data_IF_451205196185
#
_entry.id   IF_451205196185
#
_cell.length_a   1.000
_cell.length_b   1.000
_cell.length_c   1.000
_cell.angle_alpha   90.00
_cell.angle_beta   90.00
_cell.angle_gamma   90.00
#
_symmetry.space_group_name_H-M   'P 1'
#
loop_
_entity.id
_entity.type
_entity.pdbx_description
1 polymer ?
#
# COMPACT_ATOMS: atom_id res chain seq x y z
N UNK A 1 13.47 33.12 6.82
CA UNK A 1 13.16 33.02 8.19
C UNK A 1 11.86 32.68 8.77
N UNK A 2 11.46 31.62 9.80
CA UNK A 2 10.46 31.38 10.99
C UNK A 2 9.08 31.38 9.85
N UNK A 3 8.16 30.16 10.26
CA UNK A 3 6.73 30.07 9.57
C UNK A 3 6.10 31.18 9.58
N UNK A 4 5.35 31.96 9.48
CA UNK A 4 4.13 32.78 9.18
C UNK A 4 2.94 32.61 10.12
N UNK A 5 2.90 31.43 10.24
CA UNK A 5 1.67 30.49 11.23
C UNK A 5 2.33 30.79 12.81
N UNK A 6 1.49 31.87 13.24
CA UNK A 6 1.32 32.31 14.59
C UNK A 6 0.94 30.73 15.68
N UNK A 7 1.35 29.74 15.72
CA UNK A 7 1.40 28.97 16.68
C UNK A 7 0.23 29.52 17.94
N UNK A 8 -0.58 29.04 18.28
CA UNK A 8 -1.88 29.33 18.94
C UNK A 8 -1.95 27.99 19.45
N UNK A 9 -1.49 27.33 20.03
CA UNK A 9 -1.77 26.08 20.84
C UNK A 9 -2.79 25.79 21.71
N UNK A 10 -3.88 27.04 21.94
CA UNK A 10 -4.82 26.61 22.74
C UNK A 10 -5.95 26.14 22.05
N UNK A 11 -6.07 25.73 20.57
CA UNK A 11 -7.15 25.36 19.94
C UNK A 11 -7.01 23.72 19.65
N UNK A 12 -7.69 23.03 19.72
CA UNK A 12 -7.29 21.18 19.63
C UNK A 12 -7.44 20.85 17.97
N UNK A 13 -8.10 21.94 17.44
CA UNK A 13 -8.65 22.03 16.05
C UNK A 13 -6.82 22.02 15.00
N UNK A 14 -6.16 22.73 15.71
CA UNK A 14 -4.54 23.13 15.48
C UNK A 14 -3.75 21.83 15.40
N UNK A 15 -4.11 20.93 16.59
CA UNK A 15 -2.90 20.03 16.48
C UNK A 15 -3.40 18.61 15.85
N UNK A 16 -4.66 18.60 14.96
CA UNK A 16 -5.02 17.63 14.24
C UNK A 16 -4.10 18.16 12.75
N UNK A 17 -4.37 19.39 12.12
CA UNK A 17 -3.59 20.37 11.39
C UNK A 17 -2.05 20.25 11.73
N UNK A 18 -1.48 20.19 12.20
CA UNK A 18 -0.20 20.19 13.28
C UNK A 18 0.27 18.17 12.88
N UNK A 19 -0.78 17.88 13.25
CA UNK A 19 -0.21 16.44 12.97
C UNK A 19 0.04 15.68 11.93
N UNK A 20 -1.17 16.40 11.05
CA UNK A 20 -0.87 15.97 9.80
C UNK A 20 0.00 16.45 8.61
N UNK A 21 0.38 17.89 8.94
CA UNK A 21 1.84 19.09 8.80
C UNK A 21 3.25 17.79 9.46
N UNK A 22 2.67 16.87 10.38
CA UNK A 22 4.48 16.28 10.93
C UNK A 22 4.71 14.81 9.97
N UNK A 23 3.77 14.08 9.24
CA UNK A 23 4.07 13.20 8.42
C UNK A 23 4.86 13.54 7.08
N UNK A 24 6.41 13.22 7.58
CA UNK A 24 7.40 13.70 6.34
C UNK A 24 7.10 13.12 5.39
N UNK A 25 6.48 14.05 4.03
CA UNK A 25 6.82 13.11 2.55
C UNK A 25 7.20 11.85 2.55
N UNK A 26 8.43 11.71 3.02
CA UNK A 26 8.86 10.44 2.36
C UNK A 26 8.13 9.31 3.58
N UNK A 27 7.74 9.31 4.78
CA UNK A 27 7.14 8.51 5.35
C UNK A 27 5.80 8.18 4.96
N UNK A 28 5.29 9.38 4.55
CA UNK A 28 3.45 9.25 3.49
C UNK A 28 3.94 8.33 1.88
N UNK A 29 5.10 8.47 1.64
CA UNK A 29 5.45 7.58 0.25
C UNK A 29 5.72 6.07 0.64
N UNK A 30 6.69 5.90 2.28
CA UNK A 30 6.40 4.66 2.24
C UNK A 30 5.67 3.98 2.85
N UNK A 31 4.51 4.60 3.30
CA UNK A 31 3.15 3.85 4.07
C UNK A 31 2.29 3.42 2.56
N UNK A 32 2.57 3.57 1.58
CA UNK A 32 2.22 2.92 0.76
C UNK A 32 2.54 1.36 0.33
N UNK A 33 3.59 1.04 1.01
CA UNK A 33 4.13 -0.25 0.68
C UNK A 33 3.52 -1.37 2.04
N UNK A 34 2.73 -1.07 3.01
CA UNK A 34 1.97 -1.73 3.85
C UNK A 34 0.55 -1.81 3.23
N UNK A 35 -0.11 -0.70 2.91
CA UNK A 35 -0.95 -0.39 2.79
C UNK A 35 -1.47 -1.14 1.18
N UNK A 36 -0.79 -1.20 0.28
CA UNK A 36 -1.11 -2.19 -0.86
C UNK A 36 -0.98 -3.69 -0.21
N UNK A 37 0.36 -3.96 0.39
CA UNK A 37 0.46 -5.54 0.47
C UNK A 37 -1.12 -5.85 1.48
N UNK A 38 -1.72 -4.95 2.26
CA UNK A 38 -3.33 -5.57 3.04
C UNK A 38 -3.91 -5.29 2.13
N UNK A 39 -3.85 -4.94 0.64
CA UNK A 39 -5.24 -4.36 -0.03
C UNK A 39 -5.06 -5.77 -0.69
N UNK A 40 -3.85 -5.92 -1.12
CA UNK A 40 -3.81 -7.49 -1.65
C UNK A 40 -3.93 -8.57 -1.22
N UNK A 41 -3.31 -8.68 0.54
CA UNK A 41 -4.30 -9.65 1.22
C UNK A 41 -5.61 -9.67 0.89
N UNK A 42 -5.73 -8.89 1.01
CA UNK A 42 -7.56 -8.86 0.93
C UNK A 42 -8.56 -8.82 -0.32
N UNK A 43 -7.65 -8.66 -1.10
CA UNK A 43 -7.67 -9.56 -2.57
C UNK A 43 -7.75 -10.86 -2.25
N UNK A 44 -6.86 -11.71 -2.25
CA UNK A 44 -6.23 -12.91 -1.99
C UNK A 44 -6.97 -13.67 -1.26
N UNK A 45 -7.36 -13.12 0.02
CA UNK A 45 -8.61 -13.60 0.81
C UNK A 45 -9.87 -13.86 0.58
N UNK A 46 -10.40 -12.97 -0.33
CA UNK A 46 -11.44 -12.81 -0.84
C UNK A 46 -11.88 -13.65 -1.85
N UNK A 47 -10.64 -13.69 -3.14
CA UNK A 47 -10.73 -14.13 -3.89
C UNK A 47 -10.62 -15.55 -4.01
N UNK A 48 -9.84 -16.19 -3.15
CA UNK A 48 -9.35 -17.62 -3.18
C UNK A 48 -10.83 -18.14 -3.15
N UNK A 49 -12.03 -17.66 -2.32
CA UNK A 49 -13.01 -18.62 -2.55
C UNK A 49 -13.75 -18.81 -3.74
N UNK A 50 -13.92 -17.81 -4.90
CA UNK A 50 -14.08 -17.95 -5.88
C UNK A 50 -13.60 -18.54 -7.06
N UNK A 51 -11.75 -18.47 -6.97
CA UNK A 51 -11.06 -18.96 -8.16
C UNK A 51 -10.33 -19.89 -7.58
N UNK A 52 -10.85 -20.87 -8.00
CA UNK A 52 -10.12 -22.38 -7.68
C UNK A 52 -8.69 -23.05 -8.00
N UNK A 53 -8.44 -22.27 -9.61
CA UNK A 53 -7.16 -22.55 -10.32
C UNK A 53 -6.23 -22.01 -9.09
N UNK A 54 -5.41 -23.19 -8.82
CA UNK A 54 -3.93 -22.54 -8.14
C UNK A 54 -3.26 -21.64 -8.30
N UNK A 55 -3.19 -20.52 -7.57
CA UNK A 55 -2.30 -19.05 -7.04
C UNK A 55 -2.57 -18.37 -8.31
N UNK A 56 -3.58 -18.54 -9.01
CA UNK A 56 -4.66 -17.72 -9.66
C UNK A 56 -5.17 -16.48 -9.14
N UNK A 57 -5.73 -16.39 -7.92
CA UNK A 57 -6.50 -15.99 -7.06
C UNK A 57 -5.48 -14.76 -6.57
N UNK A 58 -4.20 -15.22 -6.74
CA UNK A 58 -2.66 -14.36 -6.33
C UNK A 58 -2.80 -13.49 -7.28
N UNK A 59 -2.57 -13.91 -8.55
CA UNK A 59 -1.83 -12.82 -9.36
C UNK A 59 -3.12 -12.07 -10.06
N UNK A 60 -4.74 -12.75 -9.95
CA UNK A 60 -5.82 -11.72 -9.93
C UNK A 60 -5.65 -10.58 -8.67
N UNK A 61 -5.77 -10.69 -7.84
CA UNK A 61 -5.06 -9.92 -6.34
C UNK A 61 -4.34 -8.77 -6.76
N UNK A 62 -2.85 -9.40 -7.27
CA UNK A 62 -1.83 -8.54 -7.54
C UNK A 62 -2.22 -7.38 -8.69
N UNK A 63 -2.62 -7.65 -9.59
CA UNK A 63 -3.20 -7.44 -10.83
C UNK A 63 -4.25 -6.18 -10.60
N UNK A 64 -4.97 -6.33 -9.30
CA UNK A 64 -6.33 -5.51 -9.40
C UNK A 64 -5.80 -4.21 -7.98
N UNK A 65 -4.76 -4.67 -7.28
CA UNK A 65 -3.80 -3.98 -6.23
C UNK A 65 -3.14 -3.05 -7.50
N UNK A 66 -2.66 -3.41 -8.07
CA UNK A 66 -1.59 -2.49 -9.24
C UNK A 66 -2.30 -1.55 -9.72
N UNK A 67 -3.57 -1.72 -10.55
CA UNK A 67 -4.52 -1.01 -10.90
C UNK A 67 -5.52 0.00 -10.32
N UNK A 68 -5.71 -0.59 -8.82
CA UNK A 68 -5.80 0.45 -7.84
C UNK A 68 -4.87 1.51 -7.45
N UNK A 69 -3.66 1.10 -7.44
CA UNK A 69 -2.42 1.99 -7.03
C UNK A 69 -2.41 3.13 -8.45
N UNK A 70 -2.50 2.89 -9.67
CA UNK A 70 -2.71 3.54 -10.83
C UNK A 70 -3.65 4.78 -10.81
N UNK A 71 -5.10 3.81 -10.36
CA UNK A 71 -6.13 4.61 -10.10
C UNK A 71 -6.53 6.13 -8.61
N UNK A 72 -5.09 5.50 -8.17
CA UNK A 72 -4.88 6.34 -6.52
C UNK A 72 -4.19 7.58 -7.07
N UNK A 73 -3.05 7.17 -7.61
CA UNK A 73 -2.03 8.29 -8.12
C UNK A 73 -2.88 9.28 -9.48
N UNK A 74 -3.66 8.75 -9.65
CA UNK A 74 -4.56 9.83 -10.88
C UNK A 74 -5.55 10.55 -9.69
N UNK A 75 -6.29 9.97 -9.21
CA UNK A 75 -6.74 10.46 -7.81
C UNK A 75 -6.05 11.83 -7.08
N UNK A 76 -4.93 11.66 -6.75
CA UNK A 76 -4.06 12.19 -6.30
C UNK A 76 -3.61 13.89 -7.22
N UNK A 77 -3.76 13.37 -8.35
CA UNK A 77 -3.54 14.90 -9.55
C UNK A 77 -4.62 15.71 -8.81
N UNK A 78 -5.70 15.59 -8.34
CA UNK A 78 -7.10 15.74 -8.21
C UNK A 78 -7.17 16.89 -6.30
N UNK A 79 -5.56 16.48 -5.53
CA UNK A 79 -5.38 17.36 -4.57
C UNK A 79 -4.79 18.40 -4.62
N UNK A 80 -4.98 19.43 -4.28
CA UNK A 80 -4.44 20.63 -4.61
C UNK A 80 -2.65 20.77 -3.68
N UNK A 81 -2.02 20.74 -3.79
CA UNK A 81 -0.55 20.86 -3.04
C UNK A 81 0.07 19.13 -3.61
N UNK A 82 -0.33 18.45 -3.77
CA UNK A 82 -0.08 16.74 -4.11
C UNK A 82 0.49 16.17 -5.91
N UNK A 83 1.61 16.18 -6.25
CA UNK A 83 2.25 15.73 -7.20
C UNK A 83 1.83 14.43 -7.64
N UNK A 84 1.51 14.01 -9.02
CA UNK A 84 1.62 12.31 -9.57
C UNK A 84 3.06 12.15 -9.31
N UNK A 85 3.46 10.72 -8.72
CA UNK A 85 5.13 10.85 -8.80
C UNK A 85 4.49 8.88 -9.10
N UNK A 86 5.77 9.09 -10.35
CA UNK A 86 6.12 7.53 -10.85
C UNK A 86 6.84 6.71 -9.38
N UNK A 87 7.55 7.37 -8.43
CA UNK A 87 7.87 7.01 -7.11
C UNK A 87 6.44 6.11 -6.87
N UNK A 88 5.01 6.78 -6.62
CA UNK A 88 4.74 6.28 -5.27
C UNK A 88 3.78 4.74 -5.98
N UNK A 89 3.58 4.99 -7.30
CA UNK A 89 3.32 3.25 -8.35
C UNK A 89 4.02 2.83 -8.29
N UNK A 90 5.57 3.01 -7.97
CA UNK A 90 6.29 1.15 -8.19
C UNK A 90 6.58 1.22 -6.47
N UNK A 91 5.96 2.08 -5.48
CA UNK A 91 6.28 1.67 -4.09
C UNK A 91 4.93 1.01 -3.82
N UNK A 92 3.75 1.28 -4.44
CA UNK A 92 2.37 0.40 -4.37
C UNK A 92 2.61 -0.92 -4.59
N UNK A 93 3.53 -0.72 -6.55
CA UNK A 93 3.67 -2.22 -6.87
C UNK A 93 4.59 -3.35 -6.17
N UNK A 94 5.52 -2.50 -5.30
CA UNK A 94 6.12 -3.42 -4.22
C UNK A 94 6.08 -3.89 -3.28
N UNK A 95 4.51 -3.16 -2.61
CA UNK A 95 3.47 -3.46 -1.82
C UNK A 95 3.02 -4.89 -1.86
N UNK A 96 2.10 -4.78 -3.59
CA UNK A 96 1.90 -5.36 -3.96
C UNK A 96 2.21 -6.50 -3.71
N UNK A 97 3.22 -7.04 -4.21
CA UNK A 97 4.69 -7.78 -5.31
C UNK A 97 4.67 -8.64 -3.72
N UNK A 98 4.75 -8.54 -2.25
CA UNK A 98 5.02 -9.06 -1.25
C UNK A 98 3.84 -10.34 -1.47
N UNK A 99 2.64 -10.27 -1.71
CA UNK A 99 1.67 -11.64 -1.29
C UNK A 99 2.10 -12.49 -2.13
N UNK A 100 2.98 -12.74 -3.25
CA UNK A 100 3.92 -13.58 -3.62
C UNK A 100 4.70 -14.63 -2.71
N UNK A 101 5.33 -13.83 -1.46
CA UNK A 101 5.84 -14.71 -0.67
C UNK A 101 5.14 -15.77 0.02
N UNK A 102 3.63 -15.80 0.01
CA UNK A 102 2.73 -16.56 0.75
C UNK A 102 3.00 -18.22 -0.23
N UNK A 103 2.98 -18.12 -1.71
CA UNK A 103 2.93 -19.21 -2.35
C UNK A 103 4.65 -20.08 -2.34
N UNK A 104 5.12 -18.60 -2.41
CA UNK A 104 7.00 -18.95 -2.19
C UNK A 104 7.13 -20.29 -1.17
N UNK A 105 6.43 -19.31 0.51
CA UNK A 105 6.36 -20.21 1.38
C UNK A 105 6.08 -21.84 1.22
N UNK A 106 4.97 -22.00 0.77
CA UNK A 106 3.73 -23.23 0.77
C UNK A 106 4.81 -23.87 -0.01
N UNK A 107 5.57 -23.63 -0.96
CA UNK A 107 6.44 -24.69 -1.41
C UNK A 107 7.51 -25.63 -0.65
N UNK A 108 8.21 -24.19 -0.34
CA UNK A 108 8.91 -24.79 0.77
C UNK A 108 8.95 -25.70 1.79
N UNK A 109 7.73 -25.53 2.62
CA UNK A 109 7.61 -26.49 3.55
C UNK A 109 7.23 -27.45 2.71
N UNK A 110 6.29 -27.63 1.72
CA UNK A 110 5.99 -29.21 0.72
C UNK A 110 6.80 -29.81 0.92
N UNK A 111 8.24 -29.43 0.29
CA UNK A 111 9.21 -29.95 0.27
C UNK A 111 9.93 -30.55 1.17
N UNK A 112 10.36 -29.77 2.24
CA UNK A 112 10.65 -30.22 3.55
C UNK A 112 9.57 -31.86 4.15
N UNK A 113 8.50 -31.44 4.11
CA UNK A 113 8.06 -32.73 4.70
C UNK A 113 7.92 -33.90 3.66
N UNK A 114 8.48 -33.73 2.02
CA UNK A 114 8.25 -34.92 1.15
C UNK A 114 9.67 -35.66 1.26
N UNK A 115 10.85 -34.98 2.19
CA UNK A 115 12.23 -35.31 2.52
C UNK A 115 12.75 -35.87 3.77
N UNK A 116 11.64 -35.88 4.79
CA UNK A 116 11.75 -36.57 6.22
C UNK A 116 10.62 -37.96 5.80
#
# INVERSE_FOLDING_TARGET
>A
MLSSISGDTSNPENILESTFLWITPNLQNLLHIPLFFGLALAWVYSLKRYISRRYSHIFTAFFFTVLYGVIDEYHQISVPGRYASMSDVALDTLGASLVFIIPLYQRLMRKKLKTN
#
